data_IF_336868287917
#
_entry.id   IF_336868287917
#
_cell.length_a   1.000
_cell.length_b   1.000
_cell.length_c   1.000
_cell.angle_alpha   90.00
_cell.angle_beta   90.00
_cell.angle_gamma   90.00
#
_symmetry.space_group_name_H-M   'P 1'
#
loop_
_entity.id
_entity.type
_entity.pdbx_description
1 polymer ?
#
# COMPACT_ATOMS: atom_id res chain seq x y z
N UNK A 1 13.52 -21.70 -7.95
CA UNK A 1 13.66 -21.39 -6.80
C UNK A 1 12.23 -20.41 -5.95
N UNK A 2 12.02 -20.59 -4.98
CA UNK A 2 10.60 -19.89 -4.67
C UNK A 2 10.54 -18.55 -4.43
N UNK A 3 10.34 -17.53 -5.92
CA UNK A 3 9.71 -16.19 -4.95
C UNK A 3 9.24 -15.69 -3.98
N UNK A 4 10.77 -15.31 -3.18
CA UNK A 4 10.15 -14.78 -1.73
C UNK A 4 9.37 -13.34 -2.03
N UNK A 5 8.12 -13.30 -1.53
CA UNK A 5 7.21 -12.24 -1.27
C UNK A 5 7.07 -11.49 0.15
N UNK A 6 7.25 -10.38 0.09
CA UNK A 6 7.33 -9.77 1.44
C UNK A 6 6.09 -8.72 1.15
N UNK A 7 5.56 -8.52 2.35
CA UNK A 7 4.52 -8.30 2.30
C UNK A 7 3.78 -6.61 3.31
N UNK A 8 3.58 -5.44 2.81
CA UNK A 8 3.43 -4.69 3.95
C UNK A 8 1.83 -3.73 3.68
N UNK A 9 1.88 -3.59 4.49
CA UNK A 9 0.22 -3.23 5.23
C UNK A 9 -0.17 -2.09 6.03
N UNK A 10 -0.53 -0.94 5.64
CA UNK A 10 -0.83 0.30 6.49
C UNK A 10 -2.40 0.13 6.73
N UNK A 11 -3.38 0.65 7.82
CA UNK A 11 -4.62 1.21 7.96
C UNK A 11 -4.57 2.49 8.49
N UNK A 12 -4.80 2.74 7.39
CA UNK A 12 -5.78 4.41 7.74
C UNK A 12 -6.51 5.36 7.55
N UNK A 13 -7.86 4.23 7.56
CA UNK A 13 -9.14 4.69 7.72
C UNK A 13 -9.40 5.47 6.14
N UNK A 14 -9.91 6.88 6.34
CA UNK A 14 -9.81 7.87 5.38
C UNK A 14 -8.51 8.48 4.59
N UNK A 15 -7.51 8.11 5.28
CA UNK A 15 -6.21 8.88 4.92
C UNK A 15 -5.44 8.37 4.04
N UNK A 16 -5.06 7.83 3.10
CA UNK A 16 -4.60 7.00 2.29
C UNK A 16 -3.71 8.23 1.70
N UNK A 17 -3.29 9.26 1.86
CA UNK A 17 -2.22 10.18 1.67
C UNK A 17 -0.72 9.95 2.64
N UNK A 18 -1.82 9.55 3.68
CA UNK A 18 -0.77 9.63 4.66
C UNK A 18 -0.13 8.69 4.69
N UNK A 19 -0.80 7.44 4.23
CA UNK A 19 -0.09 5.60 4.54
C UNK A 19 1.21 5.55 3.11
N UNK A 20 1.20 6.24 2.13
CA UNK A 20 2.05 6.75 1.28
C UNK A 20 3.11 6.67 1.50
N UNK A 21 3.89 7.69 2.02
CA UNK A 21 5.28 7.83 2.57
C UNK A 21 5.55 7.01 2.98
N UNK A 22 4.41 6.42 4.48
CA UNK A 22 4.85 5.78 5.34
C UNK A 22 5.56 4.21 4.67
N UNK A 23 4.43 3.75 3.34
CA UNK A 23 4.85 2.04 3.00
C UNK A 23 6.29 2.73 2.12
N UNK A 24 6.43 3.49 1.69
CA UNK A 24 7.46 4.37 0.90
C UNK A 24 8.71 4.09 1.88
N UNK A 25 8.88 4.89 2.73
CA UNK A 25 9.81 4.59 3.87
C UNK A 25 10.10 3.32 4.34
N UNK A 26 8.94 2.59 4.63
CA UNK A 26 10.03 1.23 5.11
C UNK A 26 10.10 0.69 4.34
N UNK A 27 9.72 0.49 2.92
CA UNK A 27 10.11 -0.44 2.16
C UNK A 27 11.60 0.00 1.84
N UNK A 28 12.22 1.31 1.62
CA UNK A 28 13.43 2.19 1.61
C UNK A 28 14.61 1.27 2.80
N UNK A 29 13.75 1.80 4.13
CA UNK A 29 14.76 1.08 5.41
C UNK A 29 14.97 -0.03 5.12
N UNK A 30 14.16 -1.30 4.88
CA UNK A 30 14.31 -2.51 4.92
C UNK A 30 15.05 -2.83 3.24
N UNK A 31 15.89 -2.13 3.12
CA UNK A 31 16.97 -2.29 1.46
C UNK A 31 16.48 -3.52 0.63
N UNK A 32 15.50 -3.92 0.75
CA UNK A 32 14.95 -5.14 -0.16
C UNK A 32 15.14 -5.57 -1.25
N UNK A 33 16.65 -5.99 -1.91
CA UNK A 33 16.42 -5.94 -3.61
C UNK A 33 16.05 -7.33 -3.73
N UNK A 34 15.74 -7.68 -4.65
CA UNK A 34 15.51 -8.86 -5.80
C UNK A 34 14.41 -9.38 -4.99
N UNK A 35 13.47 -8.80 -4.18
CA UNK A 35 12.41 -9.43 -3.88
C UNK A 35 10.67 -8.67 -4.42
N UNK A 36 9.83 -9.64 -5.04
CA UNK A 36 9.05 -9.48 -4.71
C UNK A 36 7.93 -8.41 -3.89
N UNK A 37 7.76 -7.46 -4.01
CA UNK A 37 7.05 -6.68 -3.03
C UNK A 37 5.56 -5.91 -3.14
N UNK A 38 4.50 -6.20 -2.22
CA UNK A 38 3.33 -6.35 -2.45
C UNK A 38 3.12 -5.24 -1.09
N UNK A 39 1.92 -4.11 -1.25
CA UNK A 39 1.91 -3.26 -0.54
C UNK A 39 0.34 -3.02 -0.34
N UNK A 40 -0.45 -2.81 0.65
CA UNK A 40 -1.52 -2.94 1.31
C UNK A 40 -1.87 -1.42 1.96
N UNK A 41 -2.66 -0.74 1.46
CA UNK A 41 -3.53 0.12 2.54
C UNK A 41 -5.10 -0.24 2.53
N UNK A 42 -5.37 -0.53 4.10
CA UNK A 42 -6.70 -1.11 4.17
C UNK A 42 -7.42 0.18 4.64
N UNK A 43 -8.35 0.90 3.91
CA UNK A 43 -8.96 2.26 4.46
C UNK A 43 -10.44 1.67 4.65
N UNK A 44 -11.39 2.28 5.71
CA UNK A 44 -12.80 1.87 6.02
C UNK A 44 -13.52 2.70 4.67
N UNK A 45 -13.55 3.63 3.69
CA UNK A 45 -14.01 4.37 2.58
C UNK A 45 -13.02 5.12 1.71
N UNK A 46 -12.68 4.49 0.72
CA UNK A 46 -12.18 5.66 -0.25
C UNK A 46 -13.11 4.67 -1.97
N UNK A 47 -12.99 6.38 -2.43
CA UNK A 47 -13.16 5.65 -3.96
C UNK A 47 -12.26 5.25 -4.85
N UNK A 48 -12.09 4.33 -4.42
CA UNK A 48 -11.30 2.85 -5.21
C UNK A 48 -10.79 2.98 -6.91
N UNK A 49 -12.14 3.07 -7.42
CA UNK A 49 -11.87 3.44 -9.17
C UNK A 49 -11.70 4.60 -9.26
N UNK A 50 -11.58 5.81 -8.26
CA UNK A 50 -11.35 7.21 -8.93
C UNK A 50 -9.52 6.80 -9.83
N UNK A 51 -9.31 7.36 -10.71
CA UNK A 51 -8.29 7.94 -10.98
C UNK A 51 -6.81 8.40 -10.64
N UNK A 52 -7.31 9.30 -9.31
CA UNK A 52 -6.50 9.60 -8.60
C UNK A 52 -5.69 8.52 -7.74
N UNK A 53 -6.63 7.35 -7.21
CA UNK A 53 -6.18 6.37 -7.00
C UNK A 53 -5.28 5.20 -7.47
N UNK A 54 -5.50 5.28 -9.01
CA UNK A 54 -4.56 5.10 -10.17
C UNK A 54 -3.49 5.39 -10.16
N UNK A 55 -3.38 6.42 -10.42
CA UNK A 55 -2.67 7.47 -10.98
C UNK A 55 -1.44 7.30 -9.65
N UNK A 56 -2.03 7.43 -7.92
CA UNK A 56 -1.46 6.92 -6.80
C UNK A 56 -0.56 5.93 -6.85
N UNK A 57 -1.42 4.66 -7.25
CA UNK A 57 -0.41 2.89 -7.32
C UNK A 57 0.50 3.03 -8.28
N UNK A 58 -0.03 4.02 -9.60
CA UNK A 58 1.54 3.87 -10.84
C UNK A 58 2.82 4.81 -10.25
N UNK A 59 2.50 5.76 -9.49
CA UNK A 59 3.38 6.45 -8.74
C UNK A 59 4.29 5.87 -7.71
N UNK A 60 3.27 5.14 -6.90
CA UNK A 60 4.00 4.38 -5.79
C UNK A 60 4.91 2.81 -6.37
N UNK A 61 4.44 2.77 -7.50
CA UNK A 61 5.14 1.25 -8.08
C UNK A 61 6.43 1.57 -8.66
N UNK A 62 6.49 3.25 -9.64
CA UNK A 62 7.79 3.48 -9.95
C UNK A 62 8.52 4.18 -9.15
N UNK A 63 8.35 4.43 -7.84
CA UNK A 63 8.91 5.02 -6.69
C UNK A 63 9.35 3.66 -5.68
N UNK A 64 9.04 2.62 -5.27
CA UNK A 64 9.16 1.59 -4.91
C UNK A 64 9.57 0.36 -5.17
N UNK A 65 9.03 -0.02 -6.37
CA UNK A 65 9.42 -1.30 -7.48
C UNK A 65 8.01 -2.29 -6.73
N UNK A 66 7.22 -1.95 -6.41
CA UNK A 66 6.48 -2.71 -5.06
C UNK A 66 5.09 -2.48 -5.59
N UNK A 67 4.20 -3.44 -5.63
CA UNK A 67 2.44 -2.99 -6.71
C UNK A 67 1.96 -2.94 -5.20
N UNK A 68 1.29 -1.88 -5.49
CA UNK A 68 0.11 -1.18 -4.51
C UNK A 68 -1.13 -1.67 -4.40
N UNK A 69 -1.76 -2.28 -3.17
CA UNK A 69 -3.52 -2.55 -3.36
C UNK A 69 -4.09 -1.51 -2.32
N UNK A 70 -5.16 -1.05 -2.89
CA UNK A 70 -5.78 -0.74 -1.81
C UNK A 70 -7.26 -1.37 -1.60
N UNK A 71 -7.39 -1.61 -0.34
CA UNK A 71 -8.76 -2.11 -0.04
C UNK A 71 -9.35 -1.63 0.95
N UNK A 72 -10.94 -1.57 0.67
CA UNK A 72 -11.71 -1.02 1.72
C UNK A 72 -12.27 -2.11 2.24
N UNK A 73 -11.91 -1.73 3.63
CA UNK A 73 -12.21 -2.92 4.65
C UNK A 73 -13.82 -2.92 5.76
N UNK A 74 -14.51 -3.57 6.21
CA UNK A 74 -15.21 -2.84 7.10
C UNK A 74 -14.66 -3.25 8.08
N UNK A 75 -14.14 -2.12 9.09
CA UNK A 75 -13.66 -1.81 10.74
C UNK A 75 -14.97 -1.85 10.99
N UNK A 76 -15.13 -3.12 12.05
CA UNK A 76 -15.88 -2.98 13.05
C UNK A 76 -15.44 -2.15 14.59
N UNK A 77 -16.55 -1.73 14.57
CA UNK A 77 -15.88 -0.43 15.73
C UNK A 77 -16.51 -1.02 16.97
N UNK A 78 -16.10 -2.19 17.60
CA UNK A 78 -16.58 -2.22 18.58
C UNK A 78 -16.40 -1.38 19.73
N UNK A 79 -16.85 -0.40 20.43
CA UNK A 79 -16.66 0.39 21.72
C UNK A 79 -17.45 -0.29 22.74
#
# INVERSE_FOLDING_TARGET
MAETTQHFVELKGKKIEEAIPQLSRCIELLGLENFRKMAYIVTSRSPLRSTGIQKMKRNFKKATGADLKIKNGFIIQNI
#
